data_IF_608514032024
#
_entry.id   IF_608514032024
#
_cell.length_a   1.000
_cell.length_b   1.000
_cell.length_c   1.000
_cell.angle_alpha   90.00
_cell.angle_beta   90.00
_cell.angle_gamma   90.00
#
_symmetry.space_group_name_H-M   'P 1'
#
loop_
_entity.id
_entity.type
_entity.pdbx_description
1 polymer ?
#
# COMPACT_ATOMS: atom_id res chain seq x y z
N UNK A 1 8.84 -13.97 27.76
CA UNK A 1 7.40 -13.32 27.72
C UNK A 1 7.45 -12.89 26.59
N UNK A 2 8.45 -12.04 25.74
CA UNK A 2 8.44 -11.44 24.47
C UNK A 2 8.40 -12.38 23.33
N UNK A 3 8.60 -13.68 23.29
CA UNK A 3 8.80 -14.59 22.32
C UNK A 3 7.42 -14.95 21.82
N UNK A 4 6.46 -15.13 23.45
CA UNK A 4 5.39 -15.59 23.40
C UNK A 4 3.78 -14.49 22.76
N UNK A 5 4.35 -13.05 22.60
CA UNK A 5 3.83 -12.26 22.03
C UNK A 5 3.84 -12.60 20.88
N UNK A 6 5.34 -12.82 19.99
CA UNK A 6 5.42 -12.97 18.60
C UNK A 6 5.03 -14.05 18.10
N UNK A 7 4.71 -15.64 18.32
CA UNK A 7 3.65 -16.66 18.39
C UNK A 7 2.18 -16.41 18.51
N UNK A 8 1.82 -15.77 19.14
CA UNK A 8 0.78 -15.41 19.03
C UNK A 8 0.05 -13.97 18.19
N UNK A 9 1.28 -13.32 18.01
CA UNK A 9 0.97 -12.27 16.68
C UNK A 9 0.76 -13.20 15.02
N UNK A 10 1.50 -14.14 15.03
CA UNK A 10 1.71 -14.60 13.86
C UNK A 10 0.63 -15.39 13.37
N UNK A 11 -0.57 -15.67 14.48
CA UNK A 11 -1.97 -16.87 14.00
C UNK A 11 -3.15 -16.36 14.56
N UNK A 12 -2.90 -14.39 14.41
CA UNK A 12 -4.27 -14.07 14.89
C UNK A 12 -4.85 -13.69 13.28
N UNK A 13 -6.20 -14.05 12.40
CA UNK A 13 -6.65 -13.65 11.42
C UNK A 13 -6.53 -12.52 11.46
N UNK A 14 -6.05 -11.63 10.40
CA UNK A 14 -6.04 -10.42 9.82
C UNK A 14 -7.21 -9.63 10.12
N UNK A 15 -8.41 -10.15 10.44
CA UNK A 15 -9.71 -9.18 10.64
C UNK A 15 -9.99 -8.70 12.14
N UNK A 16 -9.40 -8.89 12.53
CA UNK A 16 -9.41 -8.29 14.04
C UNK A 16 -8.30 -7.61 14.54
N UNK A 17 -7.58 -5.98 14.32
CA UNK A 17 -6.33 -5.63 14.37
C UNK A 17 -6.72 -5.03 16.09
N UNK A 18 -7.01 -5.55 16.58
CA UNK A 18 -6.83 -5.53 18.11
C UNK A 18 -6.50 -6.99 19.30
N UNK A 19 -6.58 -6.83 20.49
CA UNK A 19 -5.95 -8.05 21.62
C UNK A 19 -7.28 -8.11 21.75
N UNK A 20 -8.16 -9.70 21.58
CA UNK A 20 -9.10 -9.99 21.59
C UNK A 20 -9.24 -10.21 23.40
N UNK A 21 -10.72 -9.48 24.03
CA UNK A 21 -10.99 -9.42 25.30
C UNK A 21 -10.10 -8.18 25.95
N UNK A 22 -9.47 -7.70 25.21
CA UNK A 22 -8.91 -6.14 25.97
C UNK A 22 -9.66 -4.72 25.49
N UNK A 23 -9.87 -3.89 26.17
CA UNK A 23 -10.19 -2.66 25.86
C UNK A 23 -9.74 -1.68 26.87
N UNK A 24 -9.52 -0.65 25.76
CA UNK A 24 -9.05 0.82 26.75
C UNK A 24 -10.08 2.08 27.15
N UNK A 25 -10.25 2.11 28.20
CA UNK A 25 -10.88 2.77 28.77
C UNK A 25 -11.02 4.34 29.33
N UNK A 26 -11.86 5.27 28.94
CA UNK A 26 -11.81 6.27 29.34
C UNK A 26 -12.55 6.92 30.53
N UNK A 27 -12.60 7.15 31.59
CA UNK A 27 -13.33 7.11 32.79
C UNK A 27 -13.28 8.80 33.01
N UNK A 28 -14.46 8.99 33.93
CA UNK A 28 -14.87 10.64 34.49
C UNK A 28 -14.09 9.85 35.88
N UNK A 29 -14.10 11.19 36.38
CA UNK A 29 -13.47 11.83 37.78
C UNK A 29 -13.18 11.08 39.24
N UNK A 30 -14.12 9.78 39.11
CA UNK A 30 -14.90 8.85 40.34
C UNK A 30 -14.07 7.91 40.44
N UNK A 31 -12.79 7.41 39.19
CA UNK A 31 -12.08 6.16 39.41
C UNK A 31 -11.20 6.53 40.42
N UNK A 32 -10.73 5.76 41.16
CA UNK A 32 -9.08 5.94 41.54
C UNK A 32 -8.98 4.47 41.71
N UNK A 33 -8.00 3.91 40.83
CA UNK A 33 -7.30 2.92 40.47
C UNK A 33 -6.40 2.53 41.78
N UNK A 34 -6.79 1.30 42.19
CA UNK A 34 -5.41 0.48 42.38
C UNK A 34 -5.37 0.30 43.97
N UNK A 35 -6.21 0.89 45.16
CA UNK A 35 -6.34 0.44 46.33
C UNK A 35 -7.80 0.58 46.37
N UNK A 36 -8.63 -0.74 46.49
CA UNK A 36 -9.91 -1.09 47.05
C UNK A 36 -9.96 0.16 48.60
N UNK A 37 -10.07 1.07 48.91
CA UNK A 37 -10.94 1.45 50.42
C UNK A 37 -12.08 2.63 49.66
N UNK A 38 -13.21 1.44 50.00
CA UNK A 38 -14.58 2.32 49.94
C UNK A 38 -14.85 3.82 48.79
N UNK A 39 -15.75 3.00 47.41
CA UNK A 39 -16.32 4.25 46.84
C UNK A 39 -16.09 3.97 45.69
N UNK A 40 -14.69 2.97 44.98
CA UNK A 40 -14.96 2.69 43.52
C UNK A 40 -15.96 2.28 43.08
N UNK A 41 -16.20 2.52 41.59
CA UNK A 41 -16.99 2.38 40.34
C UNK A 41 -15.93 0.88 40.42
N UNK A 42 -16.68 -0.24 40.92
CA UNK A 42 -15.79 -1.68 40.33
C UNK A 42 -16.43 -2.11 39.03
N UNK A 43 -15.84 -2.47 37.70
CA UNK A 43 -15.90 -3.26 37.02
C UNK A 43 -16.86 -5.05 37.43
N UNK A 44 -17.41 -5.30 36.51
CA UNK A 44 -17.91 -6.73 37.12
C UNK A 44 -16.88 -7.65 37.31
N UNK A 45 -16.77 -8.75 38.24
CA UNK A 45 -16.09 -9.42 38.49
C UNK A 45 -15.07 -10.37 37.33
N UNK A 46 -15.95 -10.28 35.93
CA UNK A 46 -15.12 -10.92 35.23
C UNK A 46 -14.45 -10.02 34.44
N UNK A 47 -14.18 -8.57 34.76
CA UNK A 47 -13.52 -7.28 33.87
C UNK A 47 -12.11 -6.89 34.99
N UNK A 48 -10.79 -7.66 34.38
CA UNK A 48 -9.73 -7.07 35.38
C UNK A 48 -9.34 -5.99 34.45
N UNK A 49 -8.73 -5.07 35.60
CA UNK A 49 -7.94 -3.57 35.07
C UNK A 49 -6.38 -4.18 35.50
N UNK A 50 -5.97 -3.85 34.35
CA UNK A 50 -3.85 -4.57 34.18
C UNK A 50 -3.79 -3.04 34.46
N UNK A 51 -3.85 -2.25 33.88
CA UNK A 51 -3.35 -1.07 33.68
C UNK A 51 -4.09 0.18 34.02
N UNK A 52 -3.54 1.46 34.67
CA UNK A 52 -4.07 2.59 35.11
C UNK A 52 -3.55 3.54 35.03
N UNK A 53 -3.48 4.94 34.02
CA UNK A 53 -3.32 5.69 33.77
C UNK A 53 -3.91 6.96 34.63
N UNK A 54 -3.31 8.46 35.40
CA UNK A 54 -3.54 9.41 35.76
C UNK A 54 -3.39 10.56 34.93
N UNK A 55 -4.29 11.04 34.10
CA UNK A 55 -3.73 12.39 33.73
C UNK A 55 -3.62 13.69 34.38
N UNK A 56 -3.93 13.74 35.52
CA UNK A 56 -4.00 15.33 36.36
C UNK A 56 -4.58 16.25 35.58
N UNK A 57 -5.21 17.42 36.35
CA UNK A 57 -5.77 18.65 36.26
C UNK A 57 -4.62 19.12 35.34
N UNK A 58 -5.16 19.37 34.14
CA UNK A 58 -4.64 20.27 32.67
C UNK A 58 -5.36 21.69 33.77
N UNK A 59 -3.48 21.62 33.68
CA UNK A 59 -3.30 22.95 34.28
C UNK A 59 -4.12 24.35 34.02
N UNK A 60 -5.33 25.17 34.95
CA UNK A 60 -5.82 26.18 34.73
C UNK A 60 -7.45 25.83 34.19
N UNK A 61 -7.84 24.60 33.66
CA UNK A 61 -9.39 24.94 32.91
C UNK A 61 -10.24 24.08 33.91
N UNK A 62 -11.91 24.36 34.33
CA UNK A 62 -12.57 23.73 35.07
C UNK A 62 -13.14 22.12 34.42
N UNK A 63 -12.38 21.22 34.12
CA UNK A 63 -12.18 20.25 33.33
C UNK A 63 -12.61 19.13 34.34
N UNK A 64 -13.01 18.15 34.03
CA UNK A 64 -13.05 16.95 34.83
C UNK A 64 -11.97 16.06 34.67
N UNK A 65 -11.34 15.81 35.85
CA UNK A 65 -10.28 14.77 35.45
C UNK A 65 -10.49 13.20 35.09
N UNK A 66 -10.04 12.87 33.89
CA UNK A 66 -10.03 11.52 33.36
C UNK A 66 -8.83 10.84 33.61
N UNK A 67 -9.63 9.47 33.94
CA UNK A 67 -8.52 8.72 33.74
C UNK A 67 -8.88 7.49 32.82
N UNK A 68 -7.78 6.93 32.19
CA UNK A 68 -7.33 5.85 31.37
C UNK A 68 -7.54 4.41 32.00
N UNK A 69 -7.63 3.35 31.64
CA UNK A 69 -7.47 2.26 32.10
C UNK A 69 -7.62 1.17 31.38
N UNK A 70 -6.49 -0.06 31.07
CA UNK A 70 -6.65 -0.78 30.15
C UNK A 70 -7.06 -2.16 30.96
N UNK A 71 -8.26 -2.65 30.18
CA UNK A 71 -8.99 -3.84 31.07
C UNK A 71 -9.54 -4.79 30.15
N UNK A 72 -8.38 -6.38 30.78
CA UNK A 72 -9.25 -7.52 30.09
C UNK A 72 -10.42 -8.30 31.04
N UNK A 73 -10.76 -9.24 30.07
CA UNK A 73 -11.54 -10.35 30.48
C UNK A 73 -11.56 -11.83 29.36
N UNK A 74 -11.33 -12.82 30.42
CA UNK A 74 -11.65 -13.94 29.62
C UNK A 74 -12.88 -14.29 29.20
N UNK A 75 -14.07 -13.70 30.19
CA UNK A 75 -15.59 -14.11 29.43
C UNK A 75 -15.82 -13.62 28.22
N UNK A 76 -15.72 -12.11 27.76
CA UNK A 76 -16.11 -11.44 27.55
C UNK A 76 -15.30 -11.46 25.83
N UNK A 77 -16.27 -11.36 24.49
CA UNK A 77 -15.41 -10.62 23.69
C UNK A 77 -15.08 -9.72 23.53
N UNK A 78 -13.60 -8.87 22.76
CA UNK A 78 -13.77 -7.39 22.35
C UNK A 78 -15.53 -6.87 22.41
N UNK A 79 -15.64 -6.82 21.66
CA UNK A 79 -16.83 -6.10 21.18
C UNK A 79 -18.09 -6.07 22.69
N UNK A 80 -18.06 -7.45 23.36
CA UNK A 80 -19.12 -7.78 24.27
C UNK A 80 -18.85 -6.32 25.27
N UNK A 81 -17.55 -6.44 25.71
CA UNK A 81 -16.99 -6.38 26.52
C UNK A 81 -17.02 -4.53 26.55
N UNK A 82 -16.62 -4.12 25.22
CA UNK A 82 -16.64 -2.64 25.08
C UNK A 82 -18.36 -2.07 25.28
N UNK A 83 -18.84 -2.87 24.57
CA UNK A 83 -20.72 -2.31 25.08
C UNK A 83 -21.31 -2.85 26.40
N UNK A 84 -20.37 -3.46 27.70
CA UNK A 84 -21.06 -3.69 28.31
C UNK A 84 -20.09 -2.43 29.39
N UNK A 85 -18.51 -1.93 28.82
CA UNK A 85 -18.44 -0.89 29.57
C UNK A 85 -18.89 0.51 29.23
N UNK A 86 -19.58 0.49 28.04
CA UNK A 86 -20.56 1.63 27.46
C UNK A 86 -21.39 1.89 28.42
N UNK A 87 -22.13 0.89 28.96
CA UNK A 87 -23.26 1.16 29.59
C UNK A 87 -23.12 1.26 31.04
N UNK A 88 -21.87 2.13 31.66
CA UNK A 88 -21.27 2.32 33.12
C UNK A 88 -21.50 3.73 33.26
N UNK A 89 -22.28 4.30 34.25
CA UNK A 89 -22.21 5.68 34.13
C UNK A 89 -20.68 6.81 34.17
N UNK A 90 -19.68 5.92 34.99
CA UNK A 90 -18.50 6.70 34.73
C UNK A 90 -17.49 6.15 34.08
N UNK A 91 -18.03 5.65 32.71
CA UNK A 91 -17.60 5.67 31.23
C UNK A 91 -17.37 6.82 30.24
N UNK A 92 -16.62 7.37 29.87
CA UNK A 92 -16.78 8.15 28.88
C UNK A 92 -16.58 7.64 27.18
N UNK A 93 -15.47 7.15 27.28
CA UNK A 93 -15.45 5.91 26.12
C UNK A 93 -15.00 4.83 26.14
N UNK A 94 -15.11 3.58 25.53
CA UNK A 94 -14.39 2.81 25.28
C UNK A 94 -13.89 1.85 24.01
N UNK A 95 -12.89 1.42 23.85
CA UNK A 95 -12.19 1.26 22.74
C UNK A 95 -11.50 -0.16 22.45
N UNK A 96 -11.48 -0.67 21.03
CA UNK A 96 -10.24 -2.48 21.51
C UNK A 96 -9.12 -1.69 21.36
N UNK A 97 -8.30 -2.04 22.95
CA UNK A 97 -6.92 -2.21 22.44
C UNK A 97 -6.38 -2.37 21.33
N UNK A 98 -5.83 -1.86 20.34
CA UNK A 98 -5.23 -2.04 18.80
C UNK A 98 -4.05 -2.34 18.96
N UNK A 99 -3.33 -3.47 18.13
CA UNK A 99 -2.14 -3.85 17.70
C UNK A 99 -1.33 -2.17 17.29
N UNK A 100 -0.21 -1.98 17.85
CA UNK A 100 0.69 -1.09 17.30
C UNK A 100 1.65 -1.65 16.80
N UNK A 101 2.13 -2.10 15.35
CA UNK A 101 3.58 -2.47 15.50
C UNK A 101 4.52 -1.67 15.21
N UNK A 102 5.88 -2.00 15.47
CA UNK A 102 7.39 -1.57 14.55
C UNK A 102 6.94 -1.10 13.52
N UNK A 103 6.46 -0.39 12.58
CA UNK A 103 6.70 0.34 11.38
C UNK A 103 7.92 -0.15 11.05
N UNK A 104 7.86 -0.82 9.71
CA UNK A 104 8.76 -1.52 9.06
C UNK A 104 9.47 -0.43 8.24
N UNK A 105 10.84 -0.16 8.80
CA UNK A 105 12.42 0.28 8.01
C UNK A 105 12.37 -0.48 7.17
N UNK A 106 11.91 -0.03 5.93
CA UNK A 106 13.08 -1.64 4.94
C UNK A 106 14.53 -1.45 5.45
N UNK A 107 14.74 -2.08 5.25
CA UNK A 107 16.95 -2.32 5.11
C UNK A 107 17.42 -1.93 4.06
N UNK A 108 16.53 -1.22 2.46
CA UNK A 108 17.11 -1.11 1.30
C UNK A 108 17.85 -0.03 1.69
N UNK A 109 19.17 -0.01 0.39
CA UNK A 109 19.94 1.29 0.60
C UNK A 109 19.97 2.67 0.70
N UNK A 110 18.81 2.69 -0.48
CA UNK A 110 18.77 4.07 -0.77
C UNK A 110 16.77 4.41 -0.08
N UNK A 111 16.63 3.86 1.03
CA UNK A 111 15.44 4.07 1.46
C UNK A 111 14.91 5.34 2.02
N UNK A 112 16.26 5.37 3.08
CA UNK A 112 16.18 6.94 3.31
C UNK A 112 15.80 8.07 2.46
N UNK A 113 16.39 7.97 1.21
CA UNK A 113 16.10 8.88 0.39
C UNK A 113 14.65 9.00 -0.83
N UNK A 114 14.07 7.65 -0.10
CA UNK A 114 12.52 7.93 -0.72
C UNK A 114 11.57 8.72 0.11
N UNK A 115 11.51 9.95 0.17
CA UNK A 115 10.68 10.92 0.65
C UNK A 115 9.41 10.80 0.69
N UNK A 116 8.98 10.19 -0.37
CA UNK A 116 7.56 10.14 -0.81
C UNK A 116 6.73 8.49 -0.09
N UNK A 117 7.51 7.94 0.63
CA UNK A 117 6.73 6.94 1.51
C UNK A 117 6.07 6.81 2.90
N UNK A 118 6.84 8.01 3.43
CA UNK A 118 5.96 8.17 4.32
C UNK A 118 6.65 9.57 4.71
N UNK A 119 6.94 10.81 4.26
CA UNK A 119 7.50 12.23 3.95
C UNK A 119 8.25 12.58 4.96
N UNK A 120 9.22 11.49 5.78
CA UNK A 120 10.23 12.09 5.94
C UNK A 120 12.00 12.00 4.88
N UNK A 121 12.77 13.20 5.02
CA UNK A 121 13.46 13.35 4.74
C UNK A 121 13.74 14.69 4.50
N UNK A 122 15.04 14.91 3.14
CA UNK A 122 15.65 16.36 3.41
C UNK A 122 14.63 17.35 2.73
N UNK A 123 13.12 16.65 2.26
CA UNK A 123 12.06 17.64 1.21
C UNK A 123 10.61 17.85 2.32
N UNK A 124 10.69 17.40 3.60
CA UNK A 124 9.86 16.94 4.49
C UNK A 124 9.00 18.38 4.53
N UNK A 125 7.98 18.49 3.98
CA UNK A 125 6.73 19.07 4.75
C UNK A 125 5.58 17.91 5.13
N UNK A 126 4.97 18.30 6.35
CA UNK A 126 4.63 17.27 6.99
C UNK A 126 2.73 16.74 7.05
N UNK A 127 3.05 15.53 5.76
CA UNK A 127 2.21 14.79 5.19
C UNK A 127 1.90 14.50 3.41
N UNK A 128 3.00 14.71 2.94
CA UNK A 128 3.32 14.34 1.83
C UNK A 128 3.41 13.34 1.04
N UNK A 129 3.62 11.93 1.79
CA UNK A 129 4.09 11.12 1.86
C UNK A 129 3.01 10.08 1.77
N UNK A 130 2.81 8.93 0.97
CA UNK A 130 1.50 8.16 0.65
C UNK A 130 1.62 7.31 1.97
N UNK A 131 2.24 7.31 3.05
CA UNK A 131 1.87 7.12 4.21
C UNK A 131 2.60 5.49 3.95
N UNK A 132 3.64 4.98 3.79
CA UNK A 132 3.47 3.84 3.18
C UNK A 132 4.20 2.81 4.73
N UNK A 133 4.30 3.33 5.70
CA UNK A 133 4.80 2.36 6.93
C UNK A 133 3.17 1.82 7.39
N UNK A 134 2.20 2.77 6.86
CA UNK A 134 0.85 2.37 7.28
C UNK A 134 0.39 1.38 6.19
N UNK A 135 0.72 0.80 5.63
CA UNK A 135 0.95 -0.34 4.43
C UNK A 135 0.51 -1.77 5.42
N UNK A 136 -0.55 -2.37 5.59
CA UNK A 136 -0.11 -3.39 5.77
C UNK A 136 0.62 -5.06 4.83
N UNK A 137 1.70 -4.70 4.96
CA UNK A 137 2.50 -6.06 3.97
C UNK A 137 1.20 -6.86 3.80
N UNK A 138 0.70 -7.52 3.03
CA UNK A 138 -0.09 -8.54 2.98
C UNK A 138 0.44 -9.51 1.98
N UNK A 139 1.03 -11.02 2.62
CA UNK A 139 2.02 -11.79 1.85
C UNK A 139 2.83 -11.47 0.73
N UNK A 140 3.70 -11.94 0.65
CA UNK A 140 4.97 -11.78 -0.43
C UNK A 140 4.52 -12.33 -1.78
N UNK A 141 3.19 -13.39 -2.17
CA UNK A 141 3.34 -13.92 -3.18
C UNK A 141 2.01 -13.35 -3.96
N UNK A 142 2.11 -12.19 -4.49
CA UNK A 142 1.02 -11.70 -5.29
C UNK A 142 1.03 -12.25 -6.97
N UNK A 143 0.18 -12.77 -7.30
CA UNK A 143 0.01 -13.38 -8.77
C UNK A 143 -0.80 -11.61 -9.44
N UNK A 144 -0.67 -10.93 -8.49
CA UNK A 144 -0.92 -9.58 -9.47
C UNK A 144 0.18 -8.93 -10.34
N UNK A 145 -0.52 -8.64 -11.90
CA UNK A 145 0.78 -7.69 -12.05
C UNK A 145 0.38 -6.22 -12.86
N UNK A 146 1.41 -5.92 -12.83
CA UNK A 146 1.32 -4.34 -13.07
C UNK A 146 1.78 -4.08 -14.62
N UNK A 147 1.65 -3.47 -15.44
CA UNK A 147 2.22 -3.51 -16.79
C UNK A 147 2.86 -2.11 -16.73
N UNK A 148 4.01 -1.95 -16.86
CA UNK A 148 4.46 -1.06 -17.00
C UNK A 148 5.04 -0.44 -19.08
N UNK A 149 4.06 -0.01 -19.18
CA UNK A 149 4.40 0.45 -21.04
C UNK A 149 5.07 1.77 -21.13
N UNK A 150 6.31 1.42 -20.87
CA UNK A 150 7.53 2.74 -21.24
C UNK A 150 8.65 2.47 -22.07
N UNK A 151 9.83 2.78 -21.52
CA UNK A 151 11.30 2.38 -22.33
C UNK A 151 11.80 1.17 -22.03
N UNK A 152 11.44 0.24 -21.64
CA UNK A 152 11.27 -1.24 -21.36
C UNK A 152 11.76 -1.27 -19.68
N UNK A 153 12.09 -2.28 -19.51
CA UNK A 153 12.86 -2.70 -17.94
C UNK A 153 14.02 -3.55 -18.09
N UNK A 154 15.32 -2.88 -17.52
CA UNK A 154 16.00 -3.76 -17.10
C UNK A 154 15.74 -5.07 -16.42
N UNK A 155 15.38 -6.05 -16.97
CA UNK A 155 14.57 -7.66 -16.23
C UNK A 155 16.15 -8.15 -15.55
N UNK A 156 17.32 -7.61 -15.69
CA UNK A 156 18.11 -7.94 -14.82
C UNK A 156 18.81 -7.44 -13.86
N UNK A 157 18.49 -6.51 -13.59
CA UNK A 157 18.25 -5.72 -12.35
C UNK A 157 17.91 -6.29 -10.90
N UNK A 158 19.38 -6.16 -9.99
CA UNK A 158 19.48 -7.20 -8.79
C UNK A 158 17.97 -6.93 -8.14
N UNK A 159 17.62 -5.47 -7.73
CA UNK A 159 16.44 -5.25 -7.33
C UNK A 159 14.73 -5.11 -7.75
N UNK A 160 14.70 -5.85 -9.32
CA UNK A 160 13.51 -5.79 -9.85
C UNK A 160 13.50 -7.26 -10.16
N UNK A 161 14.64 -8.21 -10.77
CA UNK A 161 14.82 -9.52 -11.34
C UNK A 161 13.57 -10.67 -10.88
N UNK A 162 13.50 -10.45 -9.33
CA UNK A 162 12.73 -11.53 -8.68
C UNK A 162 11.22 -11.17 -8.74
N UNK A 163 10.76 -10.00 -9.00
CA UNK A 163 9.60 -9.22 -9.19
C UNK A 163 8.75 -9.03 -10.75
N UNK A 164 9.91 -9.66 -11.51
CA UNK A 164 9.33 -9.61 -12.98
C UNK A 164 8.35 -10.59 -13.17
N UNK A 165 7.19 -10.62 -13.76
CA UNK A 165 6.27 -10.99 -14.92
C UNK A 165 7.11 -12.20 -15.91
N UNK A 166 6.54 -13.71 -15.40
CA UNK A 166 7.48 -14.53 -16.60
C UNK A 166 6.21 -14.77 -17.49
N UNK A 167 6.15 -14.74 -18.56
CA UNK A 167 4.82 -15.37 -19.39
C UNK A 167 4.67 -16.72 -19.70
N UNK A 168 3.42 -17.07 -18.91
CA UNK A 168 3.12 -18.66 -18.39
C UNK A 168 2.46 -19.23 -19.62
N UNK A 169 2.53 -18.26 -20.92
CA UNK A 169 1.24 -18.89 -22.45
C UNK A 169 1.97 -19.03 -23.22
N UNK A 170 1.73 -19.61 -24.33
CA UNK A 170 2.26 -19.76 -25.37
C UNK A 170 2.95 -18.75 -26.32
N UNK A 171 4.16 -19.09 -26.72
CA UNK A 171 4.63 -17.64 -27.62
C UNK A 171 4.21 -17.60 -28.89
N UNK A 172 3.20 -18.09 -29.59
CA UNK A 172 2.59 -17.80 -30.92
C UNK A 172 1.01 -17.18 -30.33
N UNK A 173 0.79 -16.75 -28.98
CA UNK A 173 -0.36 -16.34 -28.55
C UNK A 173 -0.05 -15.05 -27.96
N UNK A 174 1.06 -15.46 -27.33
CA UNK A 174 1.38 -14.27 -26.50
C UNK A 174 2.78 -14.26 -26.86
N UNK A 175 3.99 -13.37 -27.42
CA UNK A 175 5.20 -13.25 -27.55
C UNK A 175 5.79 -13.04 -26.68
N UNK A 176 7.34 -13.02 -26.06
CA UNK A 176 8.13 -12.61 -24.98
C UNK A 176 8.15 -13.39 -24.11
N UNK A 177 9.34 -13.00 -22.94
CA UNK A 177 9.29 -13.86 -21.75
C UNK A 177 8.89 -13.01 -20.69
N UNK A 178 9.14 -11.73 -20.64
CA UNK A 178 9.06 -10.86 -19.55
C UNK A 178 7.79 -9.53 -19.92
N UNK A 179 7.23 -9.48 -21.12
CA UNK A 179 6.71 -8.43 -22.28
C UNK A 179 7.49 -8.81 -23.15
N UNK A 180 6.76 -7.92 -23.92
CA UNK A 180 7.40 -7.56 -25.49
C UNK A 180 8.16 -5.62 -25.73
N UNK A 181 8.60 -5.99 -27.36
CA UNK A 181 9.04 -4.51 -27.86
C UNK A 181 8.43 -4.45 -28.65
N UNK A 182 7.12 -3.16 -28.69
CA UNK A 182 6.72 -2.64 -29.90
C UNK A 182 7.18 -1.23 -30.38
N UNK A 183 8.48 -1.04 -29.70
CA UNK A 183 9.48 0.23 -30.29
C UNK A 183 10.02 -0.25 -31.65
N UNK A 184 10.24 -1.45 -31.19
CA UNK A 184 11.52 -2.19 -32.57
C UNK A 184 10.73 -3.44 -32.96
N UNK A 185 9.47 -4.10 -32.59
CA UNK A 185 9.12 -5.09 -33.38
C UNK A 185 9.84 -6.42 -32.21
N UNK A 186 10.07 -6.70 -31.70
CA UNK A 186 10.92 -8.05 -30.93
C UNK A 186 10.14 -8.34 -29.36
N UNK A 187 10.59 -9.26 -28.77
CA UNK A 187 10.69 -10.33 -27.92
C UNK A 187 11.65 -9.43 -26.71
N UNK A 188 12.37 -8.65 -26.69
CA UNK A 188 13.23 -8.54 -25.86
C UNK A 188 12.57 -6.58 -25.01
N UNK A 189 12.49 -6.81 -24.11
CA UNK A 189 11.66 -5.59 -23.72
C UNK A 189 12.89 -4.72 -22.34
N UNK A 190 14.38 -5.27 -22.96
CA UNK A 190 15.45 -5.00 -22.21
C UNK A 190 15.04 -2.83 -22.37
N UNK A 191 15.01 -2.34 -21.23
CA UNK A 191 14.85 -0.82 -21.58
C UNK A 191 16.63 -0.66 -21.70
N UNK A 192 17.25 0.13 -23.03
CA UNK A 192 17.84 0.59 -23.26
C UNK A 192 17.86 1.95 -23.36
N UNK A 193 17.24 2.74 -22.74
CA UNK A 193 17.14 3.94 -22.40
C UNK A 193 18.23 4.89 -21.89
N UNK A 194 18.75 5.86 -22.30
CA UNK A 194 19.76 6.21 -21.48
C UNK A 194 19.69 6.86 -19.93
N UNK A 195 18.27 7.25 -19.79
CA UNK A 195 18.15 7.57 -18.34
C UNK A 195 17.07 6.14 -17.77
N UNK A 196 17.03 5.43 -18.24
CA UNK A 196 16.17 4.15 -17.96
C UNK A 196 14.57 4.97 -16.97
N UNK A 197 14.31 5.12 -17.92
CA UNK A 197 13.09 5.92 -17.28
C UNK A 197 11.76 4.53 -16.86
N UNK A 198 11.97 3.46 -17.80
CA UNK A 198 10.93 2.47 -17.48
C UNK A 198 11.36 1.75 -16.05
N UNK A 199 12.51 1.56 -16.18
CA UNK A 199 13.06 0.56 -15.38
C UNK A 199 12.77 1.55 -14.28
N UNK A 200 13.16 2.61 -13.47
CA UNK A 200 13.19 3.68 -12.47
C UNK A 200 11.92 3.90 -12.09
N UNK A 201 10.51 3.75 -13.04
CA UNK A 201 8.81 3.76 -13.08
C UNK A 201 8.75 2.24 -12.58
N UNK A 202 9.30 1.19 -12.89
CA UNK A 202 9.30 -0.43 -12.33
C UNK A 202 9.79 0.15 -10.87
N UNK A 203 10.89 0.22 -10.90
CA UNK A 203 11.29 0.39 -9.14
C UNK A 203 10.55 0.60 -8.33
N UNK A 204 10.22 2.00 -8.43
CA UNK A 204 8.90 3.11 -7.47
C UNK A 204 8.01 1.48 -7.51
N UNK A 205 7.35 1.36 -8.40
CA UNK A 205 6.23 0.30 -8.35
C UNK A 205 6.57 -0.75 -7.35
N UNK A 206 7.63 -1.94 -7.72
CA UNK A 206 7.70 -3.21 -7.02
C UNK A 206 9.35 -3.11 -7.14
N UNK A 207 10.34 -2.71 -6.91
CA UNK A 207 11.71 -3.08 -6.43
C UNK A 207 11.83 -3.91 -5.43
N UNK A 208 12.15 -4.54 -4.89
CA UNK A 208 12.12 -6.00 -4.18
C UNK A 208 12.82 -5.48 -2.19
N UNK A 209 11.77 -5.16 -1.71
CA UNK A 209 12.07 -4.83 0.18
C UNK A 209 12.61 -5.90 0.73
N UNK A 210 13.19 -5.20 0.98
CA UNK A 210 14.02 -5.89 2.86
C UNK A 210 15.25 -6.65 2.22
N UNK A 211 15.95 -6.14 1.18
CA UNK A 211 16.93 -6.84 0.40
C UNK A 211 18.32 -6.54 0.53
N UNK A 212 18.59 -5.79 1.70
CA UNK A 212 19.76 -4.82 1.27
C UNK A 212 20.46 -3.53 -0.12
N UNK A 213 19.50 -3.88 -0.88
CA UNK A 213 19.88 -3.29 -2.36
C UNK A 213 18.79 -2.22 -2.56
N UNK A 214 19.23 -1.34 -3.54
CA UNK A 214 18.23 -0.47 -4.08
C UNK A 214 17.46 0.33 -3.42
N UNK A 215 16.13 0.39 -3.93
CA UNK A 215 14.87 0.93 -3.22
C UNK A 215 13.71 0.07 -2.73
N UNK A 216 12.74 0.56 -2.11
CA UNK A 216 11.78 0.14 -1.62
C UNK A 216 9.87 0.01 -2.55
N UNK A 217 10.06 -0.76 -3.38
CA UNK A 217 9.06 -1.10 -3.99
C UNK A 217 7.54 -0.28 -2.87
N UNK A 218 6.40 0.00 -3.98
CA UNK A 218 5.67 0.55 -3.29
C UNK A 218 4.63 -0.89 -2.93
N UNK A 219 4.76 -2.40 -4.02
CA UNK A 219 4.04 -3.13 -4.10
C UNK A 219 4.79 -4.14 -4.47
N UNK A 220 4.15 -5.74 -3.98
CA UNK A 220 4.88 -6.81 -4.31
C UNK A 220 4.50 -7.09 -5.82
N UNK A 221 3.93 -6.62 -6.95
CA UNK A 221 3.28 -6.57 -7.83
C UNK A 221 4.55 -7.35 -9.00
N UNK A 222 3.90 -8.22 -9.66
CA UNK A 222 4.84 -8.73 -10.95
C UNK A 222 4.49 -7.71 -11.67
N UNK A 223 6.09 -7.27 -12.58
CA UNK A 223 6.21 -6.71 -13.45
C UNK A 223 6.08 -6.77 -14.78
N UNK A 224 5.10 -6.69 -15.69
CA UNK A 224 4.76 -7.04 -17.32
C UNK A 224 5.83 -5.65 -18.20
N UNK A 225 7.09 -6.12 -18.88
CA UNK A 225 7.60 -4.59 -19.48
C UNK A 225 7.08 -4.96 -20.78
N UNK A 226 6.40 -3.63 -21.32
CA UNK A 226 6.00 -3.54 -22.34
C UNK A 226 6.58 -2.55 -22.98
N UNK A 227 8.00 -2.54 -23.71
CA UNK A 227 8.63 -1.12 -24.24
C UNK A 227 7.65 -1.18 -25.40
N UNK A 228 7.46 0.32 -25.43
CA UNK A 228 6.53 1.09 -26.56
C UNK A 228 7.90 2.40 -27.55
N UNK A 229 8.69 2.75 -26.95
CA UNK A 229 10.10 3.76 -27.02
C UNK A 229 10.90 2.73 -28.06
N UNK A 230 11.07 3.04 -29.51
CA UNK A 230 12.18 2.46 -29.82
C UNK A 230 13.45 3.10 -29.35
N UNK A 231 14.29 2.27 -30.04
CA UNK A 231 16.05 2.99 -29.65
C UNK A 231 16.33 4.14 -30.30
N UNK A 232 15.67 5.31 -30.67
CA UNK A 232 16.01 6.79 -31.13
C UNK A 232 14.97 7.40 -30.18
N UNK A 233 14.47 6.95 -28.78
CA UNK A 233 13.30 7.38 -27.46
C UNK A 233 12.03 7.70 -28.28
N UNK A 234 11.81 7.50 -29.79
CA UNK A 234 10.16 8.24 -29.91
C UNK A 234 9.01 6.54 -30.06
N UNK A 235 7.97 7.18 -29.42
CA UNK A 235 6.80 6.15 -29.58
C UNK A 235 6.00 7.02 -30.34
N UNK A 236 4.67 6.18 -31.11
CA UNK A 236 4.11 6.05 -31.82
C UNK A 236 2.67 5.45 -31.06
N UNK A 237 1.64 6.14 -31.68
CA UNK A 237 0.00 5.42 -31.52
C UNK A 237 0.12 3.86 -31.86
N UNK A 238 0.53 3.47 -33.10
CA UNK A 238 0.45 2.13 -33.35
C UNK A 238 1.53 1.44 -32.19
N UNK A 239 2.32 1.78 -31.60
CA UNK A 239 2.96 1.00 -30.89
C UNK A 239 2.42 0.52 -29.16
N UNK A 240 2.06 1.75 -28.81
CA UNK A 240 0.67 1.74 -27.42
C UNK A 240 -0.34 0.99 -27.93
N UNK A 241 -0.83 0.73 -28.81
CA UNK A 241 -1.93 0.11 -29.41
C UNK A 241 -1.77 -1.20 -29.25
N UNK A 242 -0.97 -1.60 -30.01
CA UNK A 242 -0.31 -2.94 -29.72
C UNK A 242 0.40 -3.08 -28.53
N UNK A 243 0.53 -2.93 -27.51
CA UNK A 243 1.24 -2.60 -26.10
C UNK A 243 -0.35 -3.08 -25.42
N UNK A 244 -1.27 -2.36 -25.66
CA UNK A 244 -2.54 -2.53 -24.82
C UNK A 244 -3.72 -3.35 -25.96
N UNK A 245 -3.33 -4.11 -27.08
CA UNK A 245 -4.01 -5.25 -27.42
C UNK A 245 -2.98 -6.51 -26.87
N UNK A 246 -1.79 -6.27 -26.64
CA UNK A 246 -1.51 -7.46 -25.70
C UNK A 246 -1.70 -7.52 -24.44
N UNK A 247 -2.30 -6.68 -23.74
CA UNK A 247 -2.51 -6.40 -22.13
C UNK A 247 -3.91 -7.06 -22.69
N UNK A 248 -4.70 -6.54 -23.83
CA UNK A 248 -5.97 -6.94 -23.53
C UNK A 248 -5.99 -8.86 -23.82
N UNK A 249 -4.60 -9.50 -24.63
CA UNK A 249 -4.55 -11.19 -24.51
C UNK A 249 -4.40 -12.03 -23.84
N UNK A 250 -3.42 -11.10 -23.41
CA UNK A 250 -2.94 -11.46 -21.75
C UNK A 250 -4.33 -11.87 -20.62
N UNK A 251 -5.03 -10.59 -20.56
CA UNK A 251 -6.01 -10.44 -20.01
C UNK A 251 -7.42 -12.10 -20.25
N UNK A 252 -7.36 -12.28 -21.50
CA UNK A 252 -8.22 -12.97 -22.25
C UNK A 252 -7.29 -14.46 -21.48
N UNK A 253 -6.36 -14.86 -21.72
CA UNK A 253 -5.56 -16.01 -20.82
C UNK A 253 -5.81 -16.22 -19.83
N UNK A 254 -5.98 -15.08 -18.90
CA UNK A 254 -6.02 -15.13 -17.64
C UNK A 254 -5.15 -14.39 -16.64
N UNK A 255 -4.42 -13.68 -17.44
CA UNK A 255 -3.21 -12.65 -16.75
C UNK A 255 -4.04 -11.98 -15.78
N UNK A 256 -4.01 -12.05 -14.15
CA UNK A 256 -4.00 -11.15 -13.59
C UNK A 256 -3.65 -9.54 -13.56
N UNK A 257 -4.10 -8.95 -14.64
CA UNK A 257 -3.68 -7.52 -14.70
C UNK A 257 -4.42 -6.34 -13.88
N UNK A 258 -3.80 -5.98 -12.93
CA UNK A 258 -4.52 -4.91 -11.65
C UNK A 258 -4.45 -3.32 -12.44
N UNK A 259 -3.10 -3.43 -12.61
CA UNK A 259 -2.77 -1.70 -13.02
C UNK A 259 -1.88 -1.66 -14.29
N UNK A 260 -1.74 -0.94 -15.20
CA UNK A 260 -1.52 -0.26 -16.28
C UNK A 260 -0.38 1.49 -16.08
N UNK A 261 0.71 1.48 -15.77
CA UNK A 261 1.32 2.28 -15.87
C UNK A 261 1.70 3.21 -17.38
N UNK A 262 1.60 4.20 -17.44
CA UNK A 262 1.55 5.02 -18.56
C UNK A 262 2.60 6.36 -18.56
N UNK A 263 3.53 6.25 -17.94
CA UNK A 263 4.44 7.44 -17.58
C UNK A 263 4.90 8.45 -18.89
N UNK A 264 4.16 8.44 -19.78
CA UNK A 264 4.73 9.27 -20.51
C UNK A 264 3.24 10.45 -21.45
N UNK A 265 3.30 11.43 -22.09
CA UNK A 265 2.13 11.66 -22.99
C UNK A 265 2.63 12.58 -24.32
N UNK A 266 1.55 12.74 -24.91
CA UNK A 266 2.51 14.14 -26.05
C UNK A 266 1.11 14.58 -26.55
N UNK A 267 1.33 15.27 -27.53
CA UNK A 267 0.47 16.44 -28.43
C UNK A 267 -0.35 15.34 -29.23
N UNK A 268 -1.82 15.32 -29.65
CA UNK A 268 -2.14 14.46 -30.83
C UNK A 268 -3.73 14.45 -30.68
N UNK A 269 -4.57 14.07 -31.38
CA UNK A 269 -5.87 14.33 -30.87
C UNK A 269 -5.90 12.75 -30.62
N UNK A 270 -7.23 12.90 -29.92
CA UNK A 270 -7.34 11.50 -29.20
C UNK A 270 -8.07 10.55 -30.28
N UNK A 271 -7.53 9.51 -30.01
CA UNK A 271 -7.68 8.66 -31.13
C UNK A 271 -8.37 7.27 -30.30
N UNK A 272 -9.74 7.28 -31.24
CA UNK A 272 -10.56 5.95 -30.90
C UNK A 272 -10.56 4.47 -30.59
N UNK A 273 -9.46 4.10 -31.40
CA UNK A 273 -8.75 2.66 -31.26
C UNK A 273 -8.25 2.86 -29.54
N UNK A 274 -7.32 3.36 -29.71
CA UNK A 274 -6.69 3.73 -27.75
C UNK A 274 -8.38 3.50 -26.62
N UNK A 275 -8.97 4.77 -27.28
CA UNK A 275 -10.07 4.44 -26.43
C UNK A 275 -11.16 3.27 -26.15
N UNK A 276 -11.02 2.58 -27.48
CA UNK A 276 -11.61 1.36 -26.92
C UNK A 276 -11.22 0.23 -26.30
N UNK A 277 -9.73 0.31 -26.59
CA UNK A 277 -8.82 -0.62 -25.83
C UNK A 277 -8.89 -0.64 -24.54
N UNK A 278 -8.89 0.74 -24.15
CA UNK A 278 -8.74 1.02 -22.67
C UNK A 278 -9.93 1.35 -21.71
N UNK A 279 -11.05 1.13 -22.61
CA UNK A 279 -12.45 0.85 -22.24
C UNK A 279 -12.84 -1.15 -21.74
N UNK A 280 -11.99 -2.04 -22.79
CA UNK A 280 -12.24 -3.14 -23.04
C UNK A 280 -11.24 -3.64 -21.91
N UNK A 281 -10.18 -3.07 -21.71
CA UNK A 281 -9.27 -3.55 -20.84
C UNK A 281 -9.64 -3.63 -19.16
N UNK A 282 -9.96 -1.85 -18.71
CA UNK A 282 -10.51 -1.36 -17.64
C UNK A 282 -11.87 -2.32 -17.50
N UNK A 283 -12.60 -2.63 -18.16
CA UNK A 283 -13.78 -3.59 -17.98
C UNK A 283 -13.49 -5.35 -17.61
N UNK A 284 -12.23 -5.40 -18.33
CA UNK A 284 -11.89 -6.62 -17.25
C UNK A 284 -11.06 -6.40 -15.84
N UNK A 285 -11.33 -5.21 -15.44
CA UNK A 285 -10.56 -4.88 -14.04
C UNK A 285 -9.37 -4.57 -13.96
N UNK A 286 -8.61 -3.85 -15.28
CA UNK A 286 -7.71 -2.95 -15.15
C UNK A 286 -7.79 -1.92 -14.83
N UNK A 287 -6.70 -1.09 -13.54
CA UNK A 287 -7.02 0.58 -13.99
C UNK A 287 -5.62 1.16 -14.33
N UNK A 288 -5.98 1.84 -15.66
CA UNK A 288 -4.60 2.69 -16.37
C UNK A 288 -4.46 3.85 -15.30
N UNK A 289 -2.97 4.12 -15.45
CA UNK A 289 -2.65 5.16 -15.00
C UNK A 289 -1.60 6.07 -15.34
N UNK A 290 -2.02 7.40 -15.95
CA UNK A 290 -1.32 8.35 -16.84
C UNK A 290 -0.47 9.28 -16.01
N UNK A 291 0.39 9.91 -16.30
CA UNK A 291 1.04 10.98 -16.06
C UNK A 291 0.40 12.58 -16.22
N UNK A 292 0.20 12.85 -15.10
CA UNK A 292 -0.61 14.20 -15.88
C UNK A 292 0.41 15.39 -16.31
N UNK A 293 1.96 15.48 -16.58
CA UNK A 293 2.71 15.83 -17.08
C UNK A 293 3.68 16.66 -16.53
N UNK A 294 4.71 17.92 -16.69
CA UNK A 294 5.81 18.39 -15.79
C UNK A 294 5.22 19.85 -16.00
N UNK A 295 4.54 19.99 -17.30
CA UNK A 295 4.40 21.77 -17.11
C UNK A 295 4.12 22.39 -15.93
N UNK A 296 3.65 22.03 -15.29
CA UNK A 296 2.67 23.18 -13.81
C UNK A 296 1.62 23.43 -14.48
N UNK A 297 1.06 22.71 -15.36
CA UNK A 297 -0.02 23.70 -15.81
C UNK A 297 -1.41 23.22 -15.54
N UNK A 298 -2.59 24.22 -15.08
CA UNK A 298 -3.98 23.53 -14.48
C UNK A 298 -4.55 22.46 -15.76
N UNK A 299 -4.77 21.23 -16.32
CA UNK A 299 -5.53 20.71 -17.03
C UNK A 299 -6.81 20.61 -16.50
N UNK A 300 -7.41 21.24 -15.87
CA UNK A 300 -8.64 21.04 -15.33
C UNK A 300 -9.68 22.19 -16.56
N UNK A 301 -8.97 22.35 -17.58
CA UNK A 301 -9.30 23.40 -18.13
C UNK A 301 -9.19 23.01 -20.17
N UNK A 302 -7.96 22.17 -20.25
CA UNK A 302 -7.17 21.85 -21.54
C UNK A 302 -7.95 20.46 -21.80
N UNK A 303 -9.30 19.92 -21.02
CA UNK A 303 -9.80 18.07 -21.82
C UNK A 303 -11.11 19.08 -22.04
N UNK A 304 -11.18 19.93 -23.22
CA UNK A 304 -12.16 19.74 -24.53
C UNK A 304 -11.84 18.78 -25.53
N UNK A 305 -12.89 17.69 -25.20
CA UNK A 305 -12.62 16.48 -26.06
C UNK A 305 -11.44 15.22 -25.85
#
# INVERSE_FOLDING_TARGET
KIQAVTEQAKTAKISDNYVEGEAIVTLNASFKTGLAKEGTASFDSDIEVENSWDFGPAKKKKGKNLYLSEVHSDTYSTKELIEKLKRQDNVVAAEPNYYRYKLATTNDTYADEQWYLDGTGAYQTTSSGIQYKNRIQTSNDSDTIVAVVDTGIDYTHEDLTAHMWKNPYDQLELPGTYGYDFGDYDSDPMDEDEDGHGTHCAGVISAVSDNNKGICGISNAKLMALKVFNSAGTSYDSAIIAAFNYIYKAQTLGANIAAINCSWGGGGSSSTSMKTLINQIGQNGSLFLFAAGNDGEDHNNAISD
#
